data_IF_609756045337
#
_entry.id   IF_609756045337
#
_cell.length_a   1.000
_cell.length_b   1.000
_cell.length_c   1.000
_cell.angle_alpha   90.00
_cell.angle_beta   90.00
_cell.angle_gamma   90.00
#
_symmetry.space_group_name_H-M   'P 1'
#
loop_
_entity.id
_entity.type
_entity.pdbx_description
1 polymer ?
#
# COMPACT_ATOMS: atom_id res chain seq x y z
N UNK A 1 23.30 41.66 -30.02
CA UNK A 1 21.62 41.86 -29.61
C UNK A 1 20.99 41.35 -30.90
N UNK A 2 20.41 40.01 -31.00
CA UNK A 2 20.20 39.15 -30.05
C UNK A 2 19.35 38.17 -30.50
N UNK A 3 19.88 36.74 -30.68
CA UNK A 3 19.66 35.91 -31.26
C UNK A 3 17.89 35.32 -31.13
N UNK A 4 17.61 35.03 -32.83
CA UNK A 4 16.45 34.12 -32.81
C UNK A 4 16.26 32.82 -32.20
N UNK A 5 16.34 32.77 -31.07
CA UNK A 5 16.21 31.83 -30.33
C UNK A 5 14.89 31.42 -29.15
N UNK A 6 13.85 32.08 -29.35
CA UNK A 6 12.95 32.63 -27.78
C UNK A 6 11.52 32.00 -28.57
N UNK A 7 10.97 31.96 -30.13
CA UNK A 7 9.65 32.04 -30.37
C UNK A 7 8.50 30.84 -31.02
N UNK A 8 9.73 29.75 -30.77
CA UNK A 8 9.06 28.27 -31.09
C UNK A 8 8.68 27.56 -29.89
N UNK A 9 8.80 27.81 -28.78
CA UNK A 9 8.27 26.79 -27.63
C UNK A 9 7.07 26.71 -27.38
N UNK A 10 6.30 27.47 -28.47
CA UNK A 10 4.77 27.51 -28.87
C UNK A 10 4.09 26.94 -29.83
N UNK A 11 5.21 26.20 -30.95
CA UNK A 11 4.37 25.35 -31.89
C UNK A 11 4.06 23.88 -31.51
N UNK A 12 3.37 24.11 -30.29
CA UNK A 12 2.29 22.70 -29.82
C UNK A 12 2.55 21.75 -30.37
N UNK A 13 3.52 20.52 -30.08
CA UNK A 13 2.70 19.32 -30.07
C UNK A 13 1.59 19.17 -31.25
N UNK A 14 1.83 19.18 -32.51
CA UNK A 14 0.84 18.84 -33.18
C UNK A 14 -0.10 18.37 -33.58
N UNK A 15 -1.05 18.74 -32.96
CA UNK A 15 -2.14 17.97 -32.44
C UNK A 15 -2.84 17.05 -33.40
N UNK A 16 -2.32 15.57 -32.89
CA UNK A 16 -2.77 14.36 -33.42
C UNK A 16 -3.94 14.42 -32.38
N UNK A 17 -5.05 14.62 -32.63
CA UNK A 17 -6.43 14.23 -31.73
C UNK A 17 -6.57 14.45 -30.12
N UNK A 18 -5.30 15.03 -29.19
CA UNK A 18 -5.42 15.23 -27.86
C UNK A 18 -4.87 16.44 -27.00
N UNK A 19 -5.31 17.49 -27.21
CA UNK A 19 -4.64 18.64 -26.90
C UNK A 19 -5.19 18.87 -24.98
N UNK A 20 -4.25 18.05 -24.25
CA UNK A 20 -4.14 18.18 -22.86
C UNK A 20 -3.36 17.09 -22.47
N UNK A 21 -2.69 17.61 -21.30
CA UNK A 21 -1.40 16.54 -20.50
C UNK A 21 -1.73 14.94 -21.24
N UNK A 22 -0.54 14.59 -21.49
CA UNK A 22 -0.55 12.91 -22.26
C UNK A 22 -0.37 12.04 -20.71
N UNK A 23 -1.54 11.49 -20.27
CA UNK A 23 -1.60 10.59 -19.83
C UNK A 23 -1.57 9.26 -20.35
N UNK A 24 -0.29 9.06 -19.78
CA UNK A 24 0.67 7.64 -20.38
C UNK A 24 0.27 6.24 -20.11
N UNK A 25 -0.39 5.42 -20.84
CA UNK A 25 -0.60 4.22 -20.33
C UNK A 25 0.06 2.94 -20.40
N UNK A 26 0.06 2.99 -19.34
CA UNK A 26 1.48 1.96 -19.01
C UNK A 26 1.46 1.06 -19.15
N UNK A 27 1.72 -0.24 -19.68
CA UNK A 27 1.65 -1.58 -19.90
C UNK A 27 1.60 -2.28 -18.95
N UNK A 28 0.90 -3.72 -18.99
CA UNK A 28 1.09 -4.50 -17.82
C UNK A 28 2.82 -5.41 -17.98
N UNK A 29 3.31 -4.59 -16.93
CA UNK A 29 5.09 -5.75 -17.39
C UNK A 29 4.98 -6.58 -16.72
N UNK A 30 6.07 -7.77 -17.05
CA UNK A 30 6.13 -8.96 -16.13
C UNK A 30 6.48 -8.81 -14.68
N UNK A 31 6.93 -7.32 -14.39
CA UNK A 31 7.56 -7.21 -13.21
C UNK A 31 6.65 -6.30 -12.37
N UNK A 32 5.55 -5.82 -12.92
CA UNK A 32 4.18 -5.13 -12.27
C UNK A 32 3.03 -6.58 -12.09
N UNK A 33 2.89 -7.63 -12.78
CA UNK A 33 2.38 -8.84 -12.55
C UNK A 33 2.77 -9.19 -11.40
N UNK A 34 4.31 -10.16 -11.31
CA UNK A 34 4.73 -10.45 -10.04
C UNK A 34 4.79 -9.89 -8.78
N UNK A 35 4.64 -8.51 -8.78
CA UNK A 35 4.23 -7.52 -7.73
C UNK A 35 3.04 -7.47 -7.09
N UNK A 36 2.15 -7.68 -8.15
CA UNK A 36 0.47 -7.78 -7.84
C UNK A 36 -0.08 -9.53 -7.67
N UNK A 37 1.18 -10.24 -7.95
CA UNK A 37 1.04 -11.95 -6.91
C UNK A 37 1.54 -11.93 -5.76
N UNK A 38 2.42 -10.65 -5.56
CA UNK A 38 2.88 -10.52 -4.24
C UNK A 38 2.01 -10.34 -2.92
N UNK A 39 1.43 -8.93 -3.50
CA UNK A 39 0.25 -8.43 -3.29
C UNK A 39 -0.64 -9.37 -2.66
N UNK A 40 -1.70 -10.41 -3.47
CA UNK A 40 -2.73 -11.44 -3.43
C UNK A 40 -2.26 -12.07 -2.54
N UNK A 41 -0.96 -12.86 -2.37
CA UNK A 41 -0.31 -13.51 -1.54
C UNK A 41 -0.60 -12.77 -0.03
N UNK A 42 0.10 -11.73 0.08
CA UNK A 42 0.05 -11.43 1.17
C UNK A 42 -1.13 -10.75 1.96
N UNK A 43 -2.37 -10.55 1.01
CA UNK A 43 -3.77 -10.32 1.21
C UNK A 43 -4.29 -11.71 1.82
N UNK A 44 -4.30 -12.98 1.60
CA UNK A 44 -4.71 -14.02 1.48
C UNK A 44 -3.76 -14.51 2.91
N UNK A 45 -2.68 -14.50 3.57
CA UNK A 45 -2.31 -14.36 4.42
C UNK A 45 -2.50 -13.53 5.57
N UNK A 46 -2.96 -12.60 5.61
CA UNK A 46 -3.72 -11.77 6.61
C UNK A 46 -4.87 -12.10 6.69
N UNK A 47 -5.65 -12.23 5.50
CA UNK A 47 -7.26 -13.25 5.48
C UNK A 47 -7.09 -14.31 6.69
N UNK A 48 -6.10 -15.27 6.21
CA UNK A 48 -6.31 -16.31 6.87
C UNK A 48 -5.80 -16.27 8.82
N UNK A 49 -4.63 -15.31 8.91
CA UNK A 49 -4.57 -14.80 10.09
C UNK A 49 -6.09 -14.22 10.77
N UNK A 50 -6.54 -13.38 9.74
CA UNK A 50 -7.46 -13.09 10.90
C UNK A 50 -8.62 -13.54 11.10
N UNK A 51 -9.19 -14.73 10.15
CA UNK A 51 -10.20 -16.00 10.28
C UNK A 51 -9.68 -16.96 11.41
N UNK A 52 -8.61 -17.42 11.56
CA UNK A 52 -7.64 -18.11 12.44
C UNK A 52 -8.21 -17.52 14.16
N UNK A 53 -7.75 -15.78 13.94
CA UNK A 53 -8.01 -14.96 15.23
C UNK A 53 -9.45 -14.65 15.40
N UNK A 54 -10.67 -14.78 14.83
CA UNK A 54 -11.80 -14.55 14.70
C UNK A 54 -12.50 -15.81 15.34
N UNK A 55 -11.81 -17.48 14.82
CA UNK A 55 -12.41 -18.33 14.63
C UNK A 55 -12.01 -19.27 16.67
N UNK A 56 -10.81 -18.56 16.97
CA UNK A 56 -10.66 -18.46 18.52
C UNK A 56 -11.51 -17.84 19.19
N UNK A 57 -12.56 -18.60 20.31
CA UNK A 57 -12.97 -17.64 20.81
C UNK A 57 -11.93 -17.18 22.30
N UNK A 58 -11.81 -16.13 22.19
CA UNK A 58 -10.45 -15.64 23.27
C UNK A 58 -10.16 -16.79 24.15
N UNK A 59 -8.77 -16.75 24.08
CA UNK A 59 -7.69 -17.40 24.78
C UNK A 59 -7.95 -15.85 25.64
N UNK A 60 -8.59 -15.38 26.43
CA UNK A 60 -8.45 -14.77 27.50
C UNK A 60 -7.25 -15.04 28.20
N UNK A 61 -6.42 -13.58 28.12
CA UNK A 61 -5.27 -13.43 28.39
C UNK A 61 -5.13 -13.90 29.66
N UNK A 62 -5.08 -14.48 30.26
CA UNK A 62 -4.68 -14.71 31.63
C UNK A 62 -3.66 -14.18 32.42
N UNK A 63 -4.75 -12.91 32.97
CA UNK A 63 -4.09 -11.69 33.37
C UNK A 63 -3.51 -12.64 34.69
N UNK A 64 -1.83 -12.21 34.95
CA UNK A 64 -1.45 -12.35 36.14
C UNK A 64 -2.38 -11.72 37.12
N UNK A 65 -3.10 -12.34 37.78
CA UNK A 65 -3.93 -11.81 39.24
C UNK A 65 -2.91 -12.07 40.07
N UNK A 66 -2.32 -10.89 40.89
CA UNK A 66 -1.32 -10.68 41.73
C UNK A 66 -1.95 -11.63 42.92
N UNK A 67 -0.89 -12.45 43.03
CA UNK A 67 -1.07 -12.82 44.31
C UNK A 67 0.08 -12.52 45.64
N UNK A 68 -0.61 -11.06 45.98
CA UNK A 68 0.02 -10.55 46.66
C UNK A 68 -0.29 -11.39 48.23
N UNK A 69 0.84 -12.05 48.66
CA UNK A 69 0.40 -12.77 50.57
C UNK A 69 0.28 -11.11 50.92
N UNK A 70 -0.77 -11.48 52.07
CA UNK A 70 -1.15 -10.36 52.89
C UNK A 70 0.08 -10.96 54.28
N UNK A 71 0.79 -10.05 54.37
CA UNK A 71 1.58 -10.03 55.50
C UNK A 71 0.63 -9.90 56.84
N UNK A 72 0.58 -10.60 57.61
CA UNK A 72 0.27 -11.37 58.73
C UNK A 72 1.22 -10.23 59.59
N UNK A 73 0.65 -9.52 60.03
CA UNK A 73 1.48 -8.29 61.15
C UNK A 73 0.52 -8.78 62.62
N UNK A 74 2.16 -9.31 63.35
CA UNK A 74 2.38 -9.69 64.70
C UNK A 74 3.35 -8.79 65.63
#
# INVERSE_FOLDING_TARGET
MGPFWGTRAMEIVKKTGSSGLLWKRIKLTTTRKANAKKRLHRLWQNEAVLKACADQPSLRISSPVADIPAEKES
#
